data_IF_054313264636
#
_entry.id   IF_054313264636
#
_cell.length_a   1.000
_cell.length_b   1.000
_cell.length_c   1.000
_cell.angle_alpha   90.00
_cell.angle_beta   90.00
_cell.angle_gamma   90.00
#
_symmetry.space_group_name_H-M   'P 1'
#
loop_
_entity.id
_entity.type
_entity.pdbx_description
1 polymer ?
#
# COMPACT_ATOMS: atom_id res chain seq x y z
N UNK A 1 -13.59 20.91 -13.43
CA UNK A 1 -14.18 20.29 -14.93
C UNK A 1 -13.35 18.65 -15.13
N UNK A 2 -13.55 17.52 -14.68
CA UNK A 2 -12.71 16.34 -15.11
C UNK A 2 -14.02 15.05 -15.46
N UNK A 3 -15.16 15.40 -15.90
CA UNK A 3 -16.63 15.15 -15.67
C UNK A 3 -16.75 14.02 -17.12
N UNK A 4 -15.94 13.75 -17.83
CA UNK A 4 -16.24 12.20 -18.16
C UNK A 4 -14.73 11.61 -19.21
N UNK A 5 -13.97 11.39 -18.13
CA UNK A 5 -12.41 10.66 -18.39
C UNK A 5 -12.73 9.63 -17.91
N UNK A 6 -12.63 8.20 -18.35
CA UNK A 6 -12.48 7.03 -17.97
C UNK A 6 -10.94 6.63 -17.40
N UNK A 7 -10.74 6.38 -15.89
CA UNK A 7 -9.32 6.47 -14.88
C UNK A 7 -9.11 4.61 -14.80
N UNK A 8 -8.49 4.22 -15.35
CA UNK A 8 -7.94 2.79 -15.14
C UNK A 8 -7.47 3.18 -13.89
N UNK A 9 -8.18 3.18 -12.31
CA UNK A 9 -7.73 3.15 -11.26
C UNK A 9 -6.30 2.20 -10.61
N UNK A 10 -6.41 0.93 -11.31
CA UNK A 10 -5.45 -0.02 -10.97
C UNK A 10 -4.26 0.88 -11.78
N UNK A 11 -4.02 1.27 -12.57
CA UNK A 11 -2.94 1.92 -13.19
C UNK A 11 -2.52 3.29 -12.79
N UNK A 12 -3.65 3.99 -12.03
CA UNK A 12 -3.05 5.12 -11.45
C UNK A 12 -2.94 5.45 -10.04
N UNK A 13 -3.19 3.84 -9.35
CA UNK A 13 -2.43 3.44 -7.99
C UNK A 13 -0.86 2.72 -8.37
N UNK A 14 -0.88 2.11 -9.27
CA UNK A 14 0.38 1.33 -9.50
C UNK A 14 1.36 2.70 -10.14
N UNK A 15 1.13 3.83 -11.12
CA UNK A 15 2.22 4.71 -11.19
C UNK A 15 2.46 5.85 -9.60
N UNK A 16 1.45 5.79 -9.13
CA UNK A 16 1.63 6.32 -7.68
C UNK A 16 2.49 5.56 -6.78
N UNK A 17 2.67 4.08 -6.91
CA UNK A 17 3.51 3.46 -5.91
C UNK A 17 4.61 3.32 -6.64
N UNK A 18 4.69 3.21 -8.06
CA UNK A 18 6.44 3.38 -8.51
C UNK A 18 6.48 4.65 -8.29
N UNK A 19 5.97 5.92 -8.28
CA UNK A 19 6.59 6.84 -7.62
C UNK A 19 7.57 7.08 -6.27
N UNK A 20 6.22 6.21 -5.20
CA UNK A 20 6.76 6.06 -3.94
C UNK A 20 8.43 5.13 -4.48
N UNK A 21 8.49 4.16 -4.73
CA UNK A 21 9.29 3.41 -5.14
C UNK A 21 10.79 3.96 -5.53
N UNK A 22 10.55 5.53 -6.27
CA UNK A 22 11.65 5.91 -6.86
C UNK A 22 12.09 6.86 -6.02
N UNK A 23 11.36 7.76 -4.93
CA UNK A 23 11.02 8.27 -3.99
C UNK A 23 12.19 7.73 -2.91
N UNK A 24 12.35 6.84 -3.17
CA UNK A 24 12.93 5.53 -1.42
C UNK A 24 14.68 5.36 -2.32
N UNK A 25 14.07 4.74 -3.26
CA UNK A 25 15.92 3.67 -4.02
C UNK A 25 16.44 4.76 -5.07
N UNK A 26 15.68 5.83 -5.73
CA UNK A 26 16.22 6.61 -6.88
C UNK A 26 16.24 5.71 -8.24
N UNK A 27 17.61 5.96 -8.99
CA UNK A 27 17.58 5.23 -10.33
C UNK A 27 17.40 3.58 -9.93
N UNK A 28 17.09 3.29 -9.13
CA UNK A 28 17.29 1.93 -8.78
C UNK A 28 15.45 1.29 -8.52
N UNK A 29 14.72 1.26 -8.59
CA UNK A 29 13.22 1.28 -7.92
C UNK A 29 12.81 -0.37 -7.64
N UNK A 30 12.90 -0.87 -6.41
CA UNK A 30 12.73 -2.33 -6.56
C UNK A 30 11.41 -3.02 -6.89
N UNK A 31 10.24 -2.26 -7.24
CA UNK A 31 9.12 -2.69 -7.39
C UNK A 31 8.52 -3.60 -6.54
N UNK A 32 8.80 -2.45 -5.10
CA UNK A 32 8.81 -3.93 -3.42
C UNK A 32 7.15 -4.03 -4.03
N UNK A 33 6.08 -3.18 -3.83
CA UNK A 33 5.10 -3.37 -3.45
C UNK A 33 4.05 -3.83 -4.60
N UNK A 34 4.68 -4.05 -5.89
CA UNK A 34 4.57 -4.72 -7.06
C UNK A 34 4.10 -6.17 -6.65
N UNK A 35 5.69 -6.15 -6.20
CA UNK A 35 5.92 -8.14 -6.26
C UNK A 35 5.27 -8.33 -4.70
N UNK A 36 4.76 -7.59 -3.99
CA UNK A 36 3.87 -8.03 -2.62
C UNK A 36 2.78 -8.05 -2.99
N UNK A 37 2.12 -7.37 -3.97
CA UNK A 37 0.96 -7.05 -4.66
C UNK A 37 0.43 -8.74 -5.56
N UNK A 38 1.42 -9.30 -6.14
CA UNK A 38 1.68 -10.37 -6.82
C UNK A 38 1.36 -11.83 -5.88
N UNK A 39 1.97 -11.43 -5.02
CA UNK A 39 2.44 -12.50 -4.12
C UNK A 39 0.91 -12.83 -3.80
N UNK A 40 0.75 -11.57 -2.86
CA UNK A 40 -0.37 -11.57 -2.28
C UNK A 40 -2.08 -12.22 -3.07
N UNK A 41 -1.78 -12.09 -4.41
CA UNK A 41 -3.06 -12.77 -5.82
C UNK A 41 -2.85 -14.34 -5.32
N UNK A 42 -1.34 -14.41 -5.44
CA UNK A 42 -1.23 -15.94 -5.73
C UNK A 42 -1.73 -16.56 -4.67
N UNK A 43 -1.71 -16.06 -3.22
CA UNK A 43 -2.21 -16.21 -1.53
C UNK A 43 -3.69 -16.86 -2.01
N UNK A 44 -4.25 -15.42 -2.26
CA UNK A 44 -5.41 -15.43 -2.46
C UNK A 44 -5.99 -16.34 -3.34
N UNK A 45 -6.03 -16.54 -4.52
CA UNK A 45 -6.33 -17.79 -5.18
C UNK A 45 -6.37 -18.87 -4.82
N UNK A 46 -5.27 -19.22 -4.34
CA UNK A 46 -5.07 -20.64 -3.06
C UNK A 46 -6.05 -20.70 -1.82
N UNK A 47 -6.42 -19.55 -1.48
CA UNK A 47 -7.48 -19.30 -0.89
C UNK A 47 -8.77 -19.25 -0.73
N UNK A 48 -8.97 -19.35 -2.25
CA UNK A 48 -10.40 -19.19 -2.86
C UNK A 48 -11.19 -17.79 -2.59
N UNK A 49 -10.29 -16.84 -2.41
CA UNK A 49 -11.10 -15.43 -1.82
C UNK A 49 -12.02 -14.61 -3.07
N UNK A 50 -12.55 -14.09 -2.77
CA UNK A 50 -13.79 -13.61 -3.38
C UNK A 50 -12.99 -12.65 -4.96
N UNK A 51 -13.62 -12.39 -5.75
CA UNK A 51 -13.02 -11.41 -6.79
C UNK A 51 -12.93 -9.93 -5.95
N UNK A 52 -13.60 -9.63 -4.84
CA UNK A 52 -13.99 -8.33 -4.35
C UNK A 52 -13.00 -7.96 -3.53
N UNK A 53 -12.49 -9.39 -2.72
CA UNK A 53 -11.26 -9.69 -1.96
C UNK A 53 -9.63 -9.37 -2.39
N UNK A 54 -9.58 -9.84 -3.64
CA UNK A 54 -8.81 -9.88 -3.97
C UNK A 54 -8.51 -8.83 -4.78
N UNK A 55 -8.98 -7.78 -5.13
CA UNK A 55 -9.40 -6.17 -5.63
C UNK A 55 -8.81 -5.34 -4.63
N UNK A 56 -9.41 -5.64 -3.41
CA UNK A 56 -9.30 -5.18 -1.85
C UNK A 56 -7.63 -5.32 -1.67
N UNK A 57 -7.48 -6.61 -1.39
CA UNK A 57 -6.03 -7.02 -1.18
C UNK A 57 -5.35 -6.45 -2.22
N UNK A 58 -5.17 -6.86 -3.38
CA UNK A 58 -4.09 -6.13 -3.98
C UNK A 58 -3.97 -4.73 -4.57
N UNK A 59 -4.74 -4.04 -4.13
CA UNK A 59 -5.11 -1.75 -4.10
C UNK A 59 -4.28 -2.07 -2.89
N UNK A 60 -4.42 -2.90 -1.64
CA UNK A 60 -3.79 -2.47 -0.04
C UNK A 60 -2.56 -2.30 -0.33
N UNK A 61 -2.13 -3.77 -0.77
CA UNK A 61 -0.79 -4.08 -1.45
C UNK A 61 0.16 -2.75 -1.92
N UNK A 62 -0.83 -2.26 -3.08
CA UNK A 62 0.01 -1.16 -3.63
C UNK A 62 0.36 -0.17 -2.65
N UNK A 63 -0.42 0.01 -1.81
CA UNK A 63 -0.36 1.46 -1.31
C UNK A 63 -0.42 1.31 0.64
N UNK A 64 0.17 -0.06 0.97
CA UNK A 64 0.64 -0.14 2.47
C UNK A 64 1.60 0.70 2.83
N UNK A 65 2.87 1.16 2.30
CA UNK A 65 3.49 2.21 2.28
C UNK A 65 3.30 3.54 2.15
N UNK A 66 2.18 3.85 1.72
CA UNK A 66 1.70 5.17 1.37
C UNK A 66 1.96 6.88 2.28
N UNK A 67 1.87 5.96 3.49
CA UNK A 67 2.28 7.28 4.49
C UNK A 67 4.01 6.81 4.71
N UNK A 68 4.67 6.38 4.35
CA UNK A 68 6.40 6.10 4.47
C UNK A 68 6.85 7.30 3.84
N UNK A 69 6.53 7.91 3.80
CA UNK A 69 7.09 9.46 3.42
C UNK A 69 7.72 10.30 4.02
N UNK A 70 8.99 10.46 3.29
CA UNK A 70 9.55 11.83 4.87
C UNK A 70 10.68 10.93 5.53
N UNK A 71 10.68 10.79 6.64
CA UNK A 71 11.65 10.41 7.68
C UNK A 71 12.29 9.25 7.30
N UNK A 72 11.26 8.13 6.80
CA UNK A 72 11.70 6.58 7.30
C UNK A 72 12.10 6.05 5.67
N UNK A 73 12.00 7.06 4.36
CA UNK A 73 12.85 6.96 3.60
C UNK A 73 14.16 7.09 3.59
N UNK A 74 14.37 7.97 4.45
CA UNK A 74 15.87 8.28 4.77
C UNK A 74 16.33 7.83 5.53
N UNK A 75 15.66 6.90 6.57
CA UNK A 75 16.31 5.95 7.51
C UNK A 75 16.58 4.34 6.82
N UNK A 76 16.34 4.49 5.49
CA UNK A 76 16.09 2.85 5.05
C UNK A 76 17.58 2.14 5.21
N UNK A 77 18.18 3.32 5.66
CA UNK A 77 20.13 2.41 5.95
C UNK A 77 19.50 1.09 7.29
N UNK A 78 20.25 -0.03 7.33
CA UNK A 78 20.03 -0.63 7.88
C UNK A 78 20.17 -0.09 9.74
N UNK A 79 21.40 0.74 9.45
CA UNK A 79 21.93 1.31 10.70
C UNK A 79 20.52 1.87 11.39
N UNK A 80 19.55 2.65 11.07
CA UNK A 80 18.55 3.80 11.15
C UNK A 80 17.26 2.78 11.38
N UNK A 81 17.30 1.39 11.09
CA UNK A 81 15.81 0.73 10.39
C UNK A 81 15.40 1.03 12.00
N UNK A 82 15.63 0.33 13.03
CA UNK A 82 15.41 0.30 14.52
C UNK A 82 14.92 1.97 14.74
N UNK A 83 14.55 3.05 13.96
CA UNK A 83 13.94 3.90 14.53
C UNK A 83 13.06 4.58 14.02
N UNK A 84 12.63 3.31 13.08
CA UNK A 84 11.66 4.01 12.25
C UNK A 84 10.03 3.05 13.08
N UNK A 85 9.20 4.44 13.37
CA UNK A 85 7.86 3.38 13.93
C UNK A 85 6.89 3.13 12.91
N UNK A 86 6.77 1.97 12.48
CA UNK A 86 5.89 1.34 11.51
C UNK A 86 4.45 1.24 11.88
N UNK A 87 3.97 1.52 12.95
CA UNK A 87 3.01 2.29 13.33
C UNK A 87 2.64 3.67 12.75
N UNK A 88 3.22 4.33 13.09
CA UNK A 88 3.25 5.48 12.59
C UNK A 88 3.06 5.87 11.10
N UNK A 89 3.37 5.21 9.93
CA UNK A 89 3.62 5.56 8.88
C UNK A 89 2.34 4.78 8.19
N UNK A 90 1.80 3.91 9.24
CA UNK A 90 0.45 2.92 8.74
C UNK A 90 -0.60 3.24 9.31
N UNK A 91 -0.59 4.38 10.42
CA UNK A 91 -1.79 5.03 10.55
C UNK A 91 -1.69 6.54 9.70
N UNK A 92 -0.72 7.08 9.35
CA UNK A 92 -1.01 7.95 8.36
C UNK A 92 -0.97 7.80 6.98
N UNK A 93 -1.02 6.51 6.84
CA UNK A 93 -1.62 5.57 5.37
C UNK A 93 -3.41 6.01 5.48
N UNK A 94 -3.54 5.32 6.45
CA UNK A 94 -4.96 5.11 7.09
C UNK A 94 -5.48 6.94 6.75
N UNK A 95 -4.93 7.42 7.03
CA UNK A 95 -5.68 9.09 7.28
C UNK A 95 -5.69 9.69 6.04
N UNK A 96 -4.37 9.31 5.13
CA UNK A 96 -4.53 9.28 3.66
C UNK A 96 -5.75 9.16 2.86
N UNK A 97 -6.05 7.69 2.84
CA UNK A 97 -6.43 6.71 2.19
C UNK A 97 -8.14 7.18 2.81
N UNK A 98 -8.56 7.27 3.86
CA UNK A 98 -9.85 7.00 4.80
C UNK A 98 -10.70 8.27 4.01
N UNK A 99 -9.59 9.25 3.38
CA UNK A 99 -10.53 10.31 2.87
C UNK A 99 -10.54 10.36 1.23
N UNK A 100 -10.07 9.44 0.70
CA UNK A 100 -10.55 8.72 -0.54
C UNK A 100 -12.24 8.19 -0.80
N UNK A 101 -13.08 8.52 -1.59
CA UNK A 101 -14.21 7.52 -1.38
C UNK A 101 -13.68 6.25 -1.78
N UNK A 102 -14.27 5.24 -1.51
CA UNK A 102 -14.33 3.62 -2.12
C UNK A 102 -12.70 2.92 -1.24
N UNK A 103 -11.74 3.72 -0.66
CA UNK A 103 -11.27 3.09 -0.12
C UNK A 103 -11.29 3.12 1.10
N UNK A 104 -12.67 2.97 1.70
CA UNK A 104 -12.60 2.48 3.44
C UNK A 104 -12.07 1.74 3.62
N UNK A 105 -12.06 0.38 2.92
CA UNK A 105 -11.62 -0.95 3.04
C UNK A 105 -9.97 -1.34 3.42
N UNK A 106 -9.72 -0.45 2.45
CA UNK A 106 -7.98 -0.58 1.79
C UNK A 106 -7.50 0.26 3.08
N UNK A 107 -7.86 1.29 3.66
CA UNK A 107 -7.52 2.05 4.42
C UNK A 107 -7.32 1.24 5.90
N UNK A 108 -8.27 0.66 6.21
CA UNK A 108 -7.84 -0.49 7.68
C UNK A 108 -6.60 -1.41 7.34
N UNK A 109 -6.76 -1.51 5.94
CA UNK A 109 -6.17 -3.12 5.68
C UNK A 109 -4.85 -2.10 5.96
N UNK A 110 -4.11 -1.20 5.28
CA UNK A 110 -3.20 0.23 5.55
C UNK A 110 -2.91 0.07 6.93
N UNK A 111 -4.00 0.32 7.51
CA UNK A 111 -3.69 0.51 9.46
C UNK A 111 -3.01 -0.21 10.10
N UNK A 112 -3.28 -1.07 9.40
CA UNK A 112 -3.26 -2.77 10.05
C UNK A 112 -1.92 -3.98 9.43
N UNK A 113 -1.51 -3.21 8.93
CA UNK A 113 -0.65 -4.22 8.00
C UNK A 113 0.89 -4.89 8.74
N UNK A 114 1.45 -4.41 9.41
CA UNK A 114 2.28 -4.38 10.69
C UNK A 114 1.37 -4.65 12.01
N UNK A 115 0.59 -5.06 12.52
CA UNK A 115 -0.27 -5.41 13.38
C UNK A 115 -0.70 -7.21 13.15
N UNK A 116 -0.30 -8.35 13.48
CA UNK A 116 -0.17 -9.21 13.50
C UNK A 116 -1.55 -10.14 14.31
N UNK A 117 -2.08 -9.35 15.17
CA UNK A 117 -3.08 -9.48 16.13
C UNK A 117 -4.56 -9.01 15.52
N UNK A 118 -4.20 -8.09 14.28
CA UNK A 118 -5.44 -7.16 13.93
C UNK A 118 -6.62 -8.34 13.24
N UNK A 119 -7.89 -8.29 13.72
CA UNK A 119 -9.21 -9.16 12.87
C UNK A 119 -9.72 -8.24 12.16
N UNK A 120 -9.18 -6.81 11.21
CA UNK A 120 -9.24 -6.20 9.95
C UNK A 120 -9.13 -7.18 8.94
N UNK A 121 -9.96 -8.26 8.90
CA UNK A 121 -9.75 -9.00 7.55
C UNK A 121 -10.49 -9.03 6.28
N UNK A 122 -10.00 -8.96 5.55
CA UNK A 122 -10.42 -9.11 3.41
C UNK A 122 -12.27 -9.63 4.33
#
# INVERSE_FOLDING_TARGET
MFLNRKINFTKLIENISYSLDLMAFGENPSHHTLRVGFISIIIANTLNLTRTKKIDLYLSCLVHDVGAVGIEGQLLSEENRNMINLQEHAQLGYDILNQIPFCEHIALIVKDHHNASSSNLL
#
